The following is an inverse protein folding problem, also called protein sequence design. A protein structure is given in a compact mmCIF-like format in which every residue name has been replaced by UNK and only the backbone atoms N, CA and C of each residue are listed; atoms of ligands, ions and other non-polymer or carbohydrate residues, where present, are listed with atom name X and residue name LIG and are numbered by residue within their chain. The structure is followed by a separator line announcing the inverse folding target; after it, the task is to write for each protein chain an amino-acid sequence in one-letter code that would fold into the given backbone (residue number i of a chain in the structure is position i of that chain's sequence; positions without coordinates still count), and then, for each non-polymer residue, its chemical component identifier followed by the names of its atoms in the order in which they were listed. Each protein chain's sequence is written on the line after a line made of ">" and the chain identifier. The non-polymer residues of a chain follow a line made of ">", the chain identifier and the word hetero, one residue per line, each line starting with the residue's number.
data_IF_259016650171
#
_entry.id   IF_259016650171
#
_cell.length_a   1.000
_cell.length_b   1.000
_cell.length_c   1.000
_cell.angle_alpha   90.00
_cell.angle_beta   90.00
_cell.angle_gamma   90.00
#
_symmetry.space_group_name_H-M   'P 1'
#
loop_
_entity.id
_entity.type
_entity.pdbx_description
1 polymer ?
#
# COMPACT_ATOMS: atom_id res chain seq x y z
N UNK A 1 4.44 18.55 26.12
CA UNK A 1 4.24 18.10 27.58
C UNK A 1 4.13 19.04 28.45
N UNK A 2 3.42 18.63 29.68
CA UNK A 2 3.18 19.82 30.84
C UNK A 2 4.00 19.20 31.76
N UNK A 3 4.50 19.82 32.56
CA UNK A 3 5.30 19.05 33.96
C UNK A 3 4.62 19.85 35.50
N UNK A 4 4.01 19.03 36.01
CA UNK A 4 3.34 19.62 37.18
C UNK A 4 4.47 19.15 38.24
N UNK A 5 4.40 20.39 39.02
CA UNK A 5 5.69 20.55 40.05
C UNK A 5 4.73 21.46 41.45
N UNK A 6 5.62 20.45 42.39
CA UNK A 6 5.36 21.35 43.84
C UNK A 6 6.62 21.15 44.13
N UNK A 7 6.75 22.61 44.33
CA UNK A 7 8.51 23.44 44.95
C UNK A 7 9.32 22.27 43.97
N UNK A 8 10.46 21.72 44.43
CA UNK A 8 11.78 20.96 44.32
C UNK A 8 10.99 19.62 43.12
N UNK A 9 9.96 19.16 43.55
CA UNK A 9 9.57 18.02 43.39
C UNK A 9 8.35 18.05 41.71
N UNK A 10 8.48 16.84 41.01
CA UNK A 10 7.54 16.96 40.24
C UNK A 10 6.59 15.60 40.60
N UNK A 11 5.43 16.20 40.44
CA UNK A 11 4.55 15.60 41.06
C UNK A 11 3.61 14.54 39.95
N UNK A 12 3.50 15.29 38.39
CA UNK A 12 3.04 14.28 37.50
C UNK A 12 3.55 15.19 36.16
N UNK A 13 2.95 14.37 35.04
CA UNK A 13 3.19 14.67 34.08
C UNK A 13 2.11 14.26 33.00
N UNK A 14 1.83 15.84 32.20
CA UNK A 14 0.89 15.53 31.14
C UNK A 14 1.09 15.53 29.78
N UNK A 15 0.52 14.49 28.65
CA UNK A 15 1.10 14.76 27.63
C UNK A 15 -0.53 14.47 26.61
N UNK A 16 -0.47 15.92 26.01
CA UNK A 16 -0.96 15.99 24.92
C UNK A 16 -1.08 16.23 23.21
N UNK A 17 -1.25 14.80 23.35
CA UNK A 17 -1.12 14.58 21.76
C UNK A 17 -2.44 15.13 20.45
N UNK A 18 -2.43 16.00 19.62
CA UNK A 18 -3.04 16.61 18.88
C UNK A 18 -2.80 15.25 17.61
N UNK A 19 -4.34 14.64 17.81
CA UNK A 19 -4.25 13.62 16.43
C UNK A 19 -4.60 14.72 15.39
N UNK A 20 -3.73 14.59 14.18
CA UNK A 20 -3.69 14.75 12.94
C UNK A 20 -5.29 13.89 12.27
N UNK A 21 -5.82 14.80 11.86
CA UNK A 21 -7.22 14.17 11.02
C UNK A 21 -6.20 13.66 9.88
N UNK A 22 -6.43 12.32 9.70
CA UNK A 22 -5.79 11.70 8.15
C UNK A 22 -7.03 12.43 7.09
N UNK A 23 -6.20 12.30 6.19
CA UNK A 23 -7.15 13.09 4.98
C UNK A 23 -8.17 11.83 4.91
N UNK A 24 -9.16 11.94 5.09
CA UNK A 24 -10.55 11.23 4.58
C UNK A 24 -10.46 11.16 3.10
N UNK A 25 -9.89 10.33 2.26
CA UNK A 25 -9.72 9.75 1.23
C UNK A 25 -11.25 9.93 0.86
N UNK A 26 -11.53 11.07 0.12
CA UNK A 26 -13.01 11.00 -0.34
C UNK A 26 -13.02 10.30 -1.94
N UNK A 27 -13.79 9.58 -1.59
CA UNK A 27 -14.13 8.71 -2.56
C UNK A 27 -14.85 8.94 -3.43
N UNK A 28 -16.04 10.05 -3.86
CA UNK A 28 -16.84 10.15 -4.89
C UNK A 28 -16.63 8.53 -5.69
N UNK A 29 -16.89 7.64 -5.44
CA UNK A 29 -17.52 6.72 -6.09
C UNK A 29 -18.28 6.45 -7.13
N UNK A 30 -18.32 6.21 -8.13
CA UNK A 30 -19.49 5.63 -9.22
C UNK A 30 -20.36 4.70 -8.64
N UNK A 31 -21.57 4.91 -8.43
CA UNK A 31 -22.32 3.61 -7.85
C UNK A 31 -22.65 2.63 -8.52
N UNK A 32 -22.72 3.00 -9.82
CA UNK A 32 -22.92 1.56 -10.64
C UNK A 32 -21.27 1.22 -11.50
N UNK A 33 -20.65 1.52 -11.06
CA UNK A 33 -19.08 0.39 -10.84
C UNK A 33 -18.11 -0.04 -9.48
N UNK A 34 -18.11 -1.02 -9.49
CA UNK A 34 -17.28 -1.10 -8.58
C UNK A 34 -15.78 -0.46 -8.57
N UNK A 35 -15.31 0.60 -8.61
CA UNK A 35 -14.49 1.14 -8.43
C UNK A 35 -13.40 0.29 -7.80
N UNK A 36 -12.96 -0.78 -8.32
CA UNK A 36 -11.42 -1.85 -7.12
C UNK A 36 -10.39 -0.81 -7.63
N UNK A 37 -10.26 0.31 -8.26
CA UNK A 37 -8.44 0.60 -8.21
C UNK A 37 -8.52 1.95 -7.04
N UNK A 38 -8.26 0.98 -6.11
CA UNK A 38 -7.51 2.22 -5.00
C UNK A 38 -6.38 2.36 -5.54
N UNK A 39 -5.97 3.51 -5.29
CA UNK A 39 -4.43 4.00 -5.49
C UNK A 39 -3.23 3.10 -4.83
N UNK A 40 -2.62 1.85 -4.71
CA UNK A 40 -1.43 1.55 -4.00
C UNK A 40 -0.44 2.44 -4.00
N UNK A 41 -0.06 3.12 -2.63
CA UNK A 41 1.38 3.68 -2.48
C UNK A 41 2.52 3.39 -3.44
N UNK A 42 2.83 4.28 -3.91
CA UNK A 42 4.48 3.33 -4.65
C UNK A 42 5.10 2.46 -3.78
N UNK A 43 5.65 2.92 -2.82
CA UNK A 43 5.95 1.59 -2.01
C UNK A 43 5.37 0.14 -1.88
N UNK A 44 3.89 0.44 -1.45
CA UNK A 44 3.29 -0.94 -1.83
C UNK A 44 3.25 -1.69 -3.11
N UNK A 45 3.20 -0.58 -4.12
CA UNK A 45 3.09 -1.46 -5.49
C UNK A 45 4.90 -2.19 -5.64
N UNK A 46 5.64 -1.27 -5.34
CA UNK A 46 7.05 -1.59 -5.37
C UNK A 46 7.25 -3.22 -4.92
N UNK A 47 6.81 -3.10 -3.86
CA UNK A 47 6.77 -4.36 -2.64
C UNK A 47 5.99 -5.61 -3.05
N UNK A 48 4.52 -5.47 -3.80
CA UNK A 48 3.98 -6.07 -4.34
C UNK A 48 4.34 -6.97 -5.44
N UNK A 49 5.01 -6.24 -6.16
CA UNK A 49 5.53 -6.04 -7.64
C UNK A 49 6.79 -7.19 -7.35
N UNK A 50 7.62 -7.15 -6.09
CA UNK A 50 8.79 -7.29 -6.09
C UNK A 50 8.33 -9.03 -5.50
N UNK A 51 7.21 -9.15 -4.72
CA UNK A 51 6.84 -10.46 -4.60
C UNK A 51 6.13 -11.48 -5.42
N UNK A 52 5.96 -10.76 -6.21
CA UNK A 52 4.72 -11.62 -7.47
C UNK A 52 5.77 -11.99 -8.72
N UNK A 53 7.23 -11.19 -8.65
CA UNK A 53 8.41 -11.30 -9.52
C UNK A 53 8.73 -12.83 -9.55
N UNK A 54 8.94 -13.13 -8.09
CA UNK A 54 9.36 -14.83 -7.73
C UNK A 54 8.38 -15.60 -7.44
N UNK A 55 6.65 -15.41 -8.22
CA UNK A 55 5.73 -16.55 -8.03
C UNK A 55 5.86 -17.16 -9.82
N UNK A 56 5.93 -18.60 -9.41
CA UNK A 56 5.46 -19.36 -10.63
C UNK A 56 3.80 -18.89 -11.99
N UNK A 57 2.90 -18.29 -10.73
CA UNK A 57 1.83 -17.99 -11.09
C UNK A 57 1.66 -16.63 -12.07
N UNK A 58 3.29 -15.81 -12.06
CA UNK A 58 3.71 -14.73 -12.90
C UNK A 58 4.81 -15.14 -13.99
N UNK A 59 4.81 -16.23 -14.18
CA UNK A 59 6.06 -16.97 -15.24
C UNK A 59 5.60 -16.33 -16.14
N UNK A 60 3.94 -16.52 -17.00
CA UNK A 60 3.17 -16.23 -17.94
C UNK A 60 3.35 -14.90 -18.43
N UNK A 61 3.98 -14.03 -17.44
CA UNK A 61 4.09 -12.35 -17.70
C UNK A 61 5.54 -12.75 -17.88
N UNK A 62 6.58 -13.53 -17.55
CA UNK A 62 8.00 -13.09 -17.56
C UNK A 62 8.39 -13.32 -18.79
N UNK A 63 9.11 -12.36 -19.67
CA UNK A 63 10.31 -12.53 -20.77
C UNK A 63 11.95 -12.86 -20.59
N UNK A 64 11.59 -13.90 -21.17
CA UNK A 64 12.69 -14.92 -20.79
C UNK A 64 13.93 -14.77 -20.73
N UNK A 65 14.14 -13.34 -21.20
CA UNK A 65 15.71 -13.07 -20.55
C UNK A 65 15.49 -11.94 -19.45
N UNK A 66 14.62 -11.31 -18.89
CA UNK A 66 14.70 -10.52 -17.93
C UNK A 66 14.53 -10.85 -16.67
N UNK A 67 15.64 -9.74 -15.73
CA UNK A 67 16.25 -10.46 -14.19
C UNK A 67 14.81 -9.85 -13.60
N UNK A 68 14.48 -10.59 -12.17
CA UNK A 68 13.64 -10.80 -11.18
C UNK A 68 13.10 -9.18 -11.16
N UNK A 69 14.23 -8.33 -10.88
CA UNK A 69 14.38 -6.84 -10.85
C UNK A 69 13.49 -6.45 -11.69
N UNK A 70 14.18 -6.53 -12.79
CA UNK A 70 13.44 -6.13 -14.18
C UNK A 70 12.28 -6.34 -14.41
N UNK A 71 11.26 -7.90 -13.87
CA UNK A 71 10.18 -8.61 -13.76
C UNK A 71 9.30 -7.53 -12.81
N UNK A 72 10.13 -7.52 -11.98
CA UNK A 72 8.73 -6.51 -10.77
C UNK A 72 8.65 -5.28 -10.91
N UNK A 73 9.95 -4.27 -11.47
CA UNK A 73 9.31 -3.04 -12.14
C UNK A 73 8.46 -3.06 -13.52
N UNK A 74 8.18 -4.12 -14.11
CA UNK A 74 7.26 -4.16 -15.04
C UNK A 74 5.98 -4.52 -14.26
N UNK A 75 6.37 -5.27 -13.70
CA UNK A 75 4.32 -5.77 -12.88
C UNK A 75 3.98 -4.67 -11.85
N UNK A 76 5.38 -3.62 -11.15
CA UNK A 76 4.92 -2.32 -10.79
C UNK A 76 4.03 -1.63 -11.66
N UNK A 77 4.28 -1.36 -12.92
CA UNK A 77 4.19 -0.74 -14.00
C UNK A 77 2.58 -1.35 -14.61
N UNK A 78 2.63 -2.33 -14.78
CA UNK A 78 1.23 -2.91 -14.99
C UNK A 78 0.07 -2.80 -14.10
N UNK A 79 0.79 -3.14 -12.58
CA UNK A 79 -0.19 -2.25 -11.31
C UNK A 79 -0.63 -0.92 -11.53
N UNK A 80 0.08 -0.08 -12.48
CA UNK A 80 -1.01 1.74 -12.86
C UNK A 80 -1.77 1.12 -13.57
N UNK A 81 -2.28 0.04 -14.63
CA UNK A 81 -2.92 0.00 -15.58
C UNK A 81 -4.56 -0.60 -15.12
N UNK A 82 -5.35 -0.49 -14.99
CA UNK A 82 -6.85 -0.46 -14.19
C UNK A 82 -7.13 -2.19 -14.49
N UNK A 83 -6.79 -2.39 -15.94
CA UNK A 83 -7.50 -3.77 -16.71
C UNK A 83 -6.35 -4.66 -16.12
N UNK A 84 -4.82 -4.65 -15.97
CA UNK A 84 -4.00 -5.53 -14.87
C UNK A 84 -3.95 -5.54 -13.51
N UNK A 85 -4.70 -4.50 -13.53
CA UNK A 85 -4.49 -4.57 -11.46
C UNK A 85 -5.83 -5.37 -11.58
N UNK A 86 -7.26 -5.52 -12.31
CA UNK A 86 -8.04 -6.44 -12.08
C UNK A 86 -7.82 -7.92 -12.52
N UNK A 87 -6.65 -8.44 -13.57
CA UNK A 87 -6.04 -9.65 -13.58
C UNK A 87 -5.49 -9.93 -12.79
N UNK A 88 -4.74 -9.06 -11.78
CA UNK A 88 -3.43 -9.70 -10.50
C UNK A 88 -3.92 -9.62 -9.27
N UNK A 89 -5.14 -8.90 -9.21
CA UNK A 89 -5.96 -8.49 -8.06
C UNK A 89 -5.84 -9.78 -7.03
N UNK A 90 -6.75 -11.44 -7.81
CA UNK A 90 -6.28 -12.60 -7.15
C UNK A 90 -5.03 -12.62 -6.64
N UNK A 91 -3.97 -12.53 -7.11
CA UNK A 91 -2.78 -12.73 -6.60
C UNK A 91 -2.47 -11.87 -6.01
N UNK A 92 -2.58 -10.39 -5.69
CA UNK A 92 -2.39 -9.33 -4.63
C UNK A 92 -3.20 -10.05 -3.12
N UNK A 93 -4.49 -10.82 -3.55
CA UNK A 93 -5.10 -10.62 -2.08
C UNK A 93 -4.61 -11.82 -1.55
N UNK A 94 -4.16 -13.27 -2.03
CA UNK A 94 -3.20 -14.08 -1.97
C UNK A 94 -2.15 -13.38 -1.16
N UNK A 95 -1.46 -12.77 -1.49
CA UNK A 95 -0.35 -12.14 -1.15
C UNK A 95 0.01 -11.34 0.13
N UNK A 96 -1.64 -10.96 0.64
CA UNK A 96 -1.88 -10.22 1.92
C UNK A 96 -2.02 -8.93 1.46
N UNK A 97 -2.24 -8.43 0.27
CA UNK A 97 -2.86 -7.31 0.07
C UNK A 97 -4.48 -6.90 0.61
N UNK A 98 -4.55 -5.88 1.46
CA UNK A 98 -6.06 -5.65 1.79
C UNK A 98 -6.57 -4.48 1.47
N UNK A 99 -7.79 -3.69 1.19
CA UNK A 99 -7.92 -2.36 0.84
C UNK A 99 -8.31 -1.78 1.88
#
# INVERSE_FOLDING_TARGET
>A
YEQHKKGRIISSFSFKFKQKKQPQIKTKRDPNTPDFFIKMTDAQRHLFANKMSKMPEMSKYSQGTESYQEFATRIAEMLLQPEKFRELYPLLEKNGFKL
#
